data_IF_763494844916
#
_entry.id   IF_763494844916
#
_cell.length_a   1.000
_cell.length_b   1.000
_cell.length_c   1.000
_cell.angle_alpha   90.00
_cell.angle_beta   90.00
_cell.angle_gamma   90.00
#
_symmetry.space_group_name_H-M   'P 1'
#
loop_
_entity.id
_entity.type
_entity.pdbx_description
1 polymer ?
#
# COMPACT_ATOMS: atom_id res chain seq x y z
N UNK A 1 14.05 9.82 34.70
CA UNK A 1 14.01 10.29 32.97
C UNK A 1 13.35 9.60 32.10
N UNK A 2 12.41 10.02 31.29
CA UNK A 2 11.31 9.18 30.42
C UNK A 2 11.62 8.49 28.86
N UNK A 3 11.68 7.61 28.66
CA UNK A 3 12.25 7.02 27.72
C UNK A 3 12.07 7.89 26.35
N UNK A 4 11.12 8.82 26.45
CA UNK A 4 10.71 9.59 25.28
C UNK A 4 11.49 10.74 25.38
N UNK A 5 12.28 11.08 25.96
CA UNK A 5 13.42 12.18 26.11
C UNK A 5 14.87 11.50 25.33
N UNK A 6 15.11 10.02 25.77
CA UNK A 6 16.31 9.69 24.79
C UNK A 6 16.04 9.96 23.28
N UNK A 7 14.81 9.39 23.21
CA UNK A 7 14.51 9.63 21.53
C UNK A 7 14.52 10.92 20.81
N UNK A 8 14.03 12.21 21.68
CA UNK A 8 14.09 13.50 21.18
C UNK A 8 15.95 14.30 21.61
N UNK A 9 16.58 13.25 22.37
CA UNK A 9 17.97 13.31 22.42
C UNK A 9 18.58 12.66 21.00
N UNK A 10 18.57 11.65 20.19
CA UNK A 10 18.70 11.05 18.89
C UNK A 10 18.36 11.46 17.96
N UNK A 11 17.21 12.25 17.87
CA UNK A 11 16.31 13.08 16.76
C UNK A 11 17.43 14.44 16.91
N UNK A 12 17.81 15.02 17.61
CA UNK A 12 18.61 16.51 17.93
C UNK A 12 20.62 15.93 17.81
N UNK A 13 20.46 15.02 18.18
CA UNK A 13 22.35 14.64 17.41
C UNK A 13 22.22 14.32 16.15
N UNK A 14 22.18 15.11 15.51
CA UNK A 14 23.09 15.94 14.14
C UNK A 14 24.46 15.71 15.66
N UNK A 15 25.54 14.90 15.57
CA UNK A 15 27.15 15.20 15.95
C UNK A 15 26.90 16.07 14.90
N UNK A 16 26.80 17.59 15.48
CA UNK A 16 27.60 18.70 15.73
C UNK A 16 29.20 18.22 16.21
N UNK A 17 29.66 17.58 15.83
CA UNK A 17 30.89 17.63 15.81
C UNK A 17 31.80 19.05 15.40
N UNK A 18 31.86 19.78 16.88
CA UNK A 18 32.56 20.93 16.61
C UNK A 18 33.97 20.73 16.32
N UNK A 19 34.32 21.31 15.28
CA UNK A 19 35.89 20.88 14.47
C UNK A 19 36.67 21.11 15.58
N UNK A 20 37.17 20.96 16.71
CA UNK A 20 38.16 21.55 17.95
C UNK A 20 39.37 20.89 17.29
N UNK A 21 39.80 22.51 16.13
CA UNK A 21 41.17 22.23 15.28
C UNK A 21 40.58 23.12 13.98
N UNK A 22 40.92 24.47 13.74
CA UNK A 22 41.03 25.42 12.86
C UNK A 22 41.93 24.50 11.69
N UNK A 23 41.47 24.01 10.63
CA UNK A 23 42.45 23.04 9.37
C UNK A 23 42.81 23.55 8.73
N UNK A 24 42.22 25.02 7.93
CA UNK A 24 43.29 26.27 7.29
C UNK A 24 42.31 27.11 6.63
N UNK A 25 42.27 28.41 5.79
CA UNK A 25 41.25 29.34 5.37
C UNK A 25 40.73 28.63 4.06
N UNK A 26 41.40 27.88 3.25
CA UNK A 26 40.38 27.42 2.60
C UNK A 26 40.98 25.78 2.55
N UNK A 27 39.52 25.08 3.04
CA UNK A 27 39.91 23.78 2.87
C UNK A 27 39.24 22.79 1.58
N UNK A 28 40.64 21.70 1.28
CA UNK A 28 39.79 21.15 -0.04
C UNK A 28 39.50 19.47 0.77
N UNK A 29 38.56 19.45 0.98
CA UNK A 29 37.89 17.95 1.49
C UNK A 29 37.55 17.34 1.07
N UNK A 30 38.31 16.22 0.67
CA UNK A 30 38.22 15.03 0.15
C UNK A 30 37.58 13.92 1.01
N UNK A 31 36.95 12.43 0.49
CA UNK A 31 36.59 10.96 1.23
C UNK A 31 37.48 10.36 0.90
N UNK A 32 38.56 9.75 1.32
CA UNK A 32 39.62 9.10 1.22
C UNK A 32 40.18 7.47 2.43
N UNK A 33 39.82 6.53 2.11
CA UNK A 33 39.65 5.66 2.77
C UNK A 33 39.00 5.53 4.19
N UNK A 34 37.57 6.25 4.08
CA UNK A 34 36.77 6.10 5.06
C UNK A 34 36.57 7.02 6.04
N UNK A 35 37.73 8.07 5.55
CA UNK A 35 38.39 9.56 6.32
C UNK A 35 37.56 10.63 5.37
N UNK A 36 37.14 11.77 5.83
CA UNK A 36 37.01 12.81 5.60
C UNK A 36 38.58 13.87 5.86
N UNK A 37 39.26 13.94 4.75
CA UNK A 37 40.34 14.58 5.27
C UNK A 37 40.65 15.76 4.56
N UNK A 38 41.24 16.94 4.64
CA UNK A 38 41.56 18.08 4.06
C UNK A 38 43.18 18.16 3.56
N UNK A 39 42.62 17.80 1.92
CA UNK A 39 43.85 17.47 1.06
C UNK A 39 45.34 18.80 1.43
N UNK A 40 44.77 19.96 1.93
CA UNK A 40 45.39 21.26 2.00
C UNK A 40 46.72 21.29 3.21
N UNK A 41 45.73 20.52 3.97
CA UNK A 41 46.50 20.75 5.68
C UNK A 41 46.55 19.30 6.25
N UNK A 42 46.50 18.10 5.34
CA UNK A 42 45.94 16.86 6.04
C UNK A 42 45.46 16.29 7.06
N UNK A 43 44.78 17.61 8.04
CA UNK A 43 43.86 16.98 8.80
C UNK A 43 42.71 16.43 8.68
N UNK A 44 42.34 15.41 9.46
CA UNK A 44 41.50 14.49 9.42
C UNK A 44 39.75 14.94 10.43
N UNK A 45 38.82 15.89 9.49
CA UNK A 45 37.98 16.37 10.44
C UNK A 45 36.61 15.14 10.98
N UNK A 46 36.49 14.32 10.10
CA UNK A 46 35.71 13.41 10.57
C UNK A 46 36.28 11.96 10.07
N UNK A 47 36.33 10.82 10.98
CA UNK A 47 36.33 9.46 10.88
C UNK A 47 34.88 9.04 10.47
N UNK A 48 34.63 8.70 9.10
CA UNK A 48 33.67 7.67 8.51
C UNK A 48 33.60 6.21 9.72
N UNK A 49 33.29 6.29 10.71
CA UNK A 49 33.06 4.93 11.15
C UNK A 49 31.84 4.50 10.05
N UNK A 50 31.99 3.37 9.41
CA UNK A 50 31.30 2.59 8.75
C UNK A 50 31.28 1.58 9.98
N UNK A 51 29.18 2.00 10.72
CA UNK A 51 28.77 0.91 11.61
C UNK A 51 28.63 0.03 10.50
N UNK A 52 29.52 -1.17 10.80
CA UNK A 52 29.28 -2.31 10.81
C UNK A 52 28.13 -3.14 11.20
N UNK A 53 27.28 -2.46 10.08
CA UNK A 53 25.83 -3.21 10.11
C UNK A 53 26.16 -4.68 10.19
N UNK A 54 26.12 -5.70 10.75
CA UNK A 54 26.14 -6.87 10.85
C UNK A 54 25.69 -7.50 9.30
N UNK A 55 26.11 -8.10 8.81
CA UNK A 55 25.56 -8.17 7.34
C UNK A 55 25.69 -9.80 7.54
N UNK A 56 24.36 -10.19 7.58
CA UNK A 56 24.28 -12.03 6.81
C UNK A 56 24.02 -12.13 5.52
N UNK A 57 25.01 -12.85 5.16
CA UNK A 57 25.16 -13.36 3.85
C UNK A 57 24.27 -14.50 3.44
N UNK A 58 24.23 -15.38 4.76
CA UNK A 58 23.14 -16.77 4.18
C UNK A 58 21.91 -16.09 5.02
N UNK A 59 20.91 -17.24 4.22
CA UNK A 59 19.64 -17.31 4.67
C UNK A 59 19.32 -17.81 6.67
N UNK A 60 19.93 -18.35 6.66
CA UNK A 60 20.51 -19.03 7.96
C UNK A 60 21.12 -18.42 8.76
N UNK A 61 22.04 -17.40 8.66
CA UNK A 61 22.52 -16.25 9.48
C UNK A 61 21.26 -15.72 9.56
N UNK A 62 20.71 -15.07 8.76
CA UNK A 62 18.98 -13.88 8.78
C UNK A 62 18.42 -14.52 9.93
N UNK A 63 18.16 -16.35 9.64
CA UNK A 63 16.89 -16.81 10.37
C UNK A 63 17.26 -16.37 12.19
N UNK A 64 18.72 -17.36 12.10
CA UNK A 64 18.98 -17.24 13.47
C UNK A 64 19.29 -15.49 13.84
N UNK A 65 19.49 -14.19 13.25
CA UNK A 65 19.51 -13.24 13.59
C UNK A 65 18.05 -12.58 13.96
N UNK A 66 17.42 -13.10 13.13
CA UNK A 66 15.59 -12.74 13.38
C UNK A 66 15.68 -12.92 15.18
N UNK A 67 15.89 -14.06 15.18
CA UNK A 67 15.41 -14.51 16.71
C UNK A 67 16.29 -13.44 17.94
N UNK A 68 17.56 -13.68 17.90
CA UNK A 68 18.12 -12.59 18.89
C UNK A 68 17.98 -11.00 18.80
N UNK A 69 17.90 -10.52 17.51
CA UNK A 69 17.83 -9.19 17.47
C UNK A 69 16.55 -8.35 17.78
N UNK A 70 16.54 -7.04 18.23
CA UNK A 70 14.97 -6.69 18.75
C UNK A 70 14.38 -6.34 17.30
N UNK A 71 13.34 -7.31 16.98
CA UNK A 71 12.23 -6.68 15.88
C UNK A 71 11.98 -5.65 15.85
N UNK A 72 12.27 -4.52 15.58
CA UNK A 72 11.77 -3.05 15.32
C UNK A 72 10.64 -2.79 14.15
N UNK A 73 9.57 -3.17 15.02
CA UNK A 73 8.49 -3.24 14.22
C UNK A 73 8.06 -1.45 14.76
N UNK A 74 7.21 -0.46 14.12
CA UNK A 74 6.51 0.26 13.75
C UNK A 74 5.23 0.36 14.58
N UNK A 75 4.65 -0.74 15.11
CA UNK A 75 3.16 -1.35 15.29
C UNK A 75 3.18 -2.59 16.16
N UNK A 76 2.28 -2.60 17.29
CA UNK A 76 2.05 -3.28 18.03
C UNK A 76 3.40 -4.00 18.84
N UNK A 77 3.05 -4.93 19.90
CA UNK A 77 3.76 -5.02 21.60
C UNK A 77 5.01 -5.68 20.65
N UNK A 78 6.41 -4.85 21.45
CA UNK A 78 7.74 -5.29 20.54
C UNK A 78 8.04 -6.78 21.41
N UNK A 79 7.89 -7.62 22.29
CA UNK A 79 7.58 -8.70 22.67
C UNK A 79 6.06 -9.61 22.84
N UNK A 80 6.33 -10.97 22.31
CA UNK A 80 5.01 -11.45 23.04
C UNK A 80 4.92 -12.31 23.89
N UNK A 81 4.46 -12.70 25.11
CA UNK A 81 4.70 -13.96 25.81
C UNK A 81 3.57 -15.08 25.11
N UNK A 82 4.34 -16.12 24.43
CA UNK A 82 3.43 -16.95 23.82
C UNK A 82 2.89 -17.84 24.84
N UNK A 83 1.78 -18.65 24.29
CA UNK A 83 1.06 -19.47 25.07
C UNK A 83 1.91 -21.22 25.13
N UNK A 84 2.86 -20.68 24.84
CA UNK A 84 3.45 -22.14 24.94
C UNK A 84 3.96 -22.93 26.07
N UNK A 85 3.48 -24.36 25.77
CA UNK A 85 3.83 -25.38 26.92
C UNK A 85 5.10 -25.73 27.03
N UNK A 86 6.11 -25.67 26.05
CA UNK A 86 7.32 -25.95 26.14
C UNK A 86 7.99 -24.47 26.26
N UNK A 87 9.54 -24.78 27.36
CA UNK A 87 10.28 -23.84 27.72
C UNK A 87 11.31 -23.99 26.57
N UNK A 88 11.97 -22.50 26.31
CA UNK A 88 13.26 -22.86 25.08
C UNK A 88 13.79 -24.02 24.92
N UNK A 89 14.29 -24.78 26.28
CA UNK A 89 14.99 -25.98 25.98
C UNK A 89 14.13 -27.27 25.55
N UNK A 90 12.85 -27.04 25.00
CA UNK A 90 12.24 -28.19 24.65
C UNK A 90 11.65 -29.05 25.80
N UNK A 91 11.58 -28.68 26.93
CA UNK A 91 11.47 -29.06 28.45
C UNK A 91 9.40 -28.82 28.25
N UNK A 92 8.79 -29.53 28.73
CA UNK A 92 7.12 -29.14 29.25
C UNK A 92 7.25 -28.19 30.24
N UNK A 93 6.62 -27.12 30.50
CA UNK A 93 6.62 -26.39 31.98
C UNK A 93 5.11 -26.83 32.63
N UNK A 94 5.94 -26.80 33.75
CA UNK A 94 5.11 -27.03 35.17
C UNK A 94 3.49 -26.58 35.63
N UNK A 95 2.56 -27.42 35.92
CA UNK A 95 1.31 -26.49 35.80
C UNK A 95 1.58 -25.33 36.42
N UNK A 96 2.02 -24.71 37.45
CA UNK A 96 2.63 -23.45 38.40
C UNK A 96 3.09 -22.49 37.48
N UNK A 97 4.07 -22.91 36.45
CA UNK A 97 4.55 -22.24 35.68
C UNK A 97 3.63 -22.00 34.22
N UNK A 98 3.29 -22.73 33.91
CA UNK A 98 1.38 -22.15 32.55
C UNK A 98 1.09 -21.47 33.30
N UNK A 99 0.48 -21.31 34.58
CA UNK A 99 -0.58 -20.49 35.02
C UNK A 99 0.02 -18.77 35.49
N UNK A 100 1.18 -19.29 35.46
CA UNK A 100 2.24 -17.94 35.81
C UNK A 100 2.12 -17.15 34.45
N UNK A 101 2.51 -17.71 33.17
CA UNK A 101 2.82 -17.53 31.61
C UNK A 101 1.38 -16.87 31.32
N UNK A 102 0.16 -17.88 31.39
CA UNK A 102 -1.02 -17.63 31.28
C UNK A 102 -1.17 -15.92 31.87
N UNK A 103 -0.92 -15.75 33.20
CA UNK A 103 -1.44 -14.59 33.90
C UNK A 103 -0.42 -13.15 33.68
N UNK A 104 0.67 -13.55 33.22
CA UNK A 104 1.83 -12.66 32.36
C UNK A 104 1.44 -12.20 31.36
N UNK A 105 0.68 -13.49 30.46
CA UNK A 105 0.34 -12.54 29.20
C UNK A 105 -1.28 -11.94 29.10
N UNK A 106 -1.83 -12.33 30.20
CA UNK A 106 -3.12 -11.44 30.19
C UNK A 106 -2.89 -9.69 30.76
N UNK A 107 -1.43 -9.69 31.86
CA UNK A 107 -1.36 -8.31 32.00
C UNK A 107 -0.76 -7.82 31.21
N UNK A 108 -0.16 -8.66 29.70
CA UNK A 108 0.67 -8.20 29.20
C UNK A 108 -0.33 -7.23 28.09
N UNK A 109 -1.13 -8.13 27.70
CA UNK A 109 -2.25 -7.95 27.00
C UNK A 109 -3.19 -6.67 27.58
N UNK A 110 -3.28 -6.70 29.02
CA UNK A 110 -3.82 -5.39 29.15
C UNK A 110 -3.33 -4.01 28.76
N UNK A 111 -1.62 -4.40 28.68
CA UNK A 111 -1.11 -2.80 28.61
C UNK A 111 -1.05 -2.41 27.00
N UNK A 112 -1.39 -3.46 25.97
CA UNK A 112 -1.52 -3.13 24.82
C UNK A 112 -2.89 -1.74 24.98
N UNK A 113 -2.22 -1.10 23.50
CA UNK A 113 -3.00 0.58 23.72
C UNK A 113 -4.47 -0.04 22.48
N UNK A 114 -5.07 0.52 22.17
CA UNK A 114 -5.95 0.58 21.34
C UNK A 114 -6.58 0.57 20.23
N UNK A 115 -5.13 1.72 19.94
CA UNK A 115 -4.81 1.60 18.25
C UNK A 115 -3.84 0.38 18.42
N UNK A 116 -2.72 -0.11 19.43
CA UNK A 116 -2.20 -1.09 18.48
C UNK A 116 -2.87 -2.75 18.55
N UNK A 117 -3.76 -2.57 19.57
CA UNK A 117 -4.99 -3.77 19.34
C UNK A 117 -5.38 -3.74 17.77
N UNK A 118 -5.77 -2.17 17.29
CA UNK A 118 -6.41 -1.85 15.95
C UNK A 118 -5.58 -2.14 14.91
N UNK A 119 -4.14 -1.71 15.04
CA UNK A 119 -3.36 -2.26 14.25
C UNK A 119 -2.49 -3.88 14.07
N UNK A 120 -2.78 -4.71 14.99
CA UNK A 120 -2.49 -5.83 14.63
C UNK A 120 -3.75 -6.75 14.17
N UNK A 121 -4.80 -6.47 14.39
CA UNK A 121 -5.84 -6.85 13.61
C UNK A 121 -5.80 -6.30 11.96
N UNK A 122 -5.64 -5.51 11.84
CA UNK A 122 -6.06 -4.41 10.81
C UNK A 122 -4.60 -5.25 9.69
N UNK A 123 -3.31 -5.13 9.63
CA UNK A 123 -2.31 -5.33 8.74
C UNK A 123 -2.45 -6.89 8.56
N UNK A 124 -2.43 -7.78 9.54
CA UNK A 124 -2.64 -9.17 8.28
C UNK A 124 -3.74 -9.07 7.51
N UNK A 125 -4.98 -8.67 7.76
CA UNK A 125 -6.15 -8.43 6.94
C UNK A 125 -6.00 -7.75 5.33
N UNK A 126 -5.06 -6.60 5.97
CA UNK A 126 -4.28 -5.19 4.71
C UNK A 126 -3.92 -6.72 3.68
N UNK A 127 -2.48 -7.81 4.41
CA UNK A 127 -1.34 -8.01 3.96
C UNK A 127 -2.50 -9.11 3.25
N UNK A 128 -3.27 -9.72 3.47
CA UNK A 128 -4.62 -11.04 2.81
C UNK A 128 -5.20 -10.30 1.73
N UNK A 129 -5.61 -9.24 1.62
CA UNK A 129 -6.36 -8.45 0.71
C UNK A 129 -5.15 -7.85 -0.44
N UNK A 130 -4.35 -7.64 -0.08
CA UNK A 130 -3.51 -7.54 -1.27
C UNK A 130 -2.71 -8.37 -1.94
N UNK A 131 -2.56 -9.59 -1.28
CA UNK A 131 -2.25 -10.60 -1.98
C UNK A 131 -3.10 -11.32 -2.81
N UNK A 132 -4.54 -11.15 -2.85
CA UNK A 132 -5.46 -11.46 -2.81
C UNK A 132 -5.83 -10.71 -4.76
N UNK A 133 -5.65 -9.68 -4.84
CA UNK A 133 -5.75 -8.72 -5.86
C UNK A 133 -4.11 -8.32 -6.28
N UNK A 134 -3.46 -9.21 -6.31
CA UNK A 134 -1.85 -9.29 -6.54
C UNK A 134 -1.48 -7.39 -6.60
N UNK A 135 -1.61 -6.92 -5.33
CA UNK A 135 -1.29 -5.47 -5.46
C UNK A 135 0.13 -4.81 -5.20
N UNK A 136 1.20 -4.35 -5.76
CA UNK A 136 2.39 -4.22 -5.66
C UNK A 136 2.98 -3.96 -4.22
N UNK A 137 3.77 -3.82 -3.34
CA UNK A 137 4.16 -3.10 -2.46
C UNK A 137 3.99 -1.79 -2.16
N UNK A 138 4.51 -1.34 -3.20
CA UNK A 138 4.46 0.17 -2.87
C UNK A 138 2.57 1.16 -2.60
N UNK A 139 1.79 0.43 -3.20
CA UNK A 139 0.68 0.70 -2.87
C UNK A 139 0.34 0.18 -1.45
N UNK A 140 0.46 -0.85 -1.31
CA UNK A 140 0.15 -1.89 -0.11
C UNK A 140 1.04 -0.90 1.07
N UNK A 141 2.21 -0.46 1.41
CA UNK A 141 2.96 0.37 1.98
C UNK A 141 2.08 2.25 2.07
N UNK A 142 1.54 2.58 1.01
CA UNK A 142 0.62 4.10 0.84
C UNK A 142 -0.63 3.24 1.77
N UNK A 143 -1.46 2.48 1.22
CA UNK A 143 -2.63 1.69 2.36
C UNK A 143 -2.54 1.92 3.73
N UNK A 144 -1.39 1.28 4.46
CA UNK A 144 -0.88 1.04 5.29
C UNK A 144 -0.70 2.62 5.67
N UNK A 145 -0.19 3.26 5.19
CA UNK A 145 0.02 4.89 6.07
C UNK A 145 -1.33 5.61 5.77
N UNK A 146 -2.14 5.27 4.69
CA UNK A 146 -3.83 5.71 5.00
C UNK A 146 -4.16 5.56 6.22
N UNK A 147 -4.23 3.62 6.19
CA UNK A 147 -4.74 3.48 7.40
C UNK A 147 -4.38 3.59 8.63
N UNK A 148 -2.98 4.04 8.70
CA UNK A 148 -2.50 4.92 10.34
C UNK A 148 -3.01 5.82 10.46
N UNK A 149 -3.40 6.81 9.93
CA UNK A 149 -3.88 7.64 9.68
C UNK A 149 -5.08 8.26 10.33
N UNK A 150 -6.24 7.41 9.54
CA UNK A 150 -7.30 6.72 9.96
C UNK A 150 -7.56 6.42 11.55
N UNK A 151 -6.72 5.09 11.88
CA UNK A 151 -6.68 4.26 12.98
C UNK A 151 -6.18 5.70 14.38
N UNK A 152 -5.11 6.69 14.15
CA UNK A 152 -5.08 7.60 14.76
C UNK A 152 -6.08 8.74 14.80
N UNK A 153 -6.54 9.39 13.77
CA UNK A 153 -8.01 9.96 14.11
C UNK A 153 -9.16 9.45 14.83
N UNK A 154 -9.03 8.20 15.33
CA UNK A 154 -10.08 6.83 16.05
C UNK A 154 -11.34 7.02 15.14
N UNK A 155 -11.27 7.12 13.27
CA UNK A 155 -12.66 6.81 12.65
C UNK A 155 -12.96 5.97 12.80
N UNK A 156 -12.28 4.83 12.81
CA UNK A 156 -12.32 3.34 12.96
C UNK A 156 -13.54 3.04 14.46
N UNK A 157 -13.78 3.85 15.53
CA UNK A 157 -13.99 3.04 16.29
C UNK A 157 -16.17 2.87 16.07
N UNK A 158 -16.60 2.09 16.38
CA UNK A 158 -18.19 1.80 16.05
C UNK A 158 -18.31 1.61 14.87
N UNK A 159 -17.40 1.03 13.78
CA UNK A 159 -17.47 1.01 12.42
C UNK A 159 -16.76 -0.01 11.96
N UNK A 160 -16.66 -0.98 11.03
CA UNK A 160 -16.19 -2.02 10.65
C UNK A 160 -14.44 -2.13 10.09
N UNK A 161 -13.81 -2.57 10.83
CA UNK A 161 -12.20 -2.23 10.78
C UNK A 161 -11.99 -2.79 9.06
N UNK A 162 -12.84 -4.02 8.72
CA UNK A 162 -12.29 -4.38 7.39
C UNK A 162 -12.90 -3.35 6.24
N UNK A 163 -13.81 -2.39 6.64
CA UNK A 163 -14.03 -1.53 5.12
C UNK A 163 -13.31 -0.08 5.53
N UNK A 164 -12.97 0.18 6.49
CA UNK A 164 -11.59 0.87 6.47
C UNK A 164 -10.59 0.29 5.61
N UNK A 165 -10.33 -0.89 6.04
CA UNK A 165 -8.53 -1.79 5.34
C UNK A 165 -8.91 -2.01 3.76
N UNK A 166 -10.24 -2.00 3.36
CA UNK A 166 -10.55 -2.45 2.07
C UNK A 166 -10.73 -0.64 1.42
N UNK A 167 -11.59 0.37 2.02
CA UNK A 167 -11.54 1.65 1.35
C UNK A 167 -10.04 2.07 1.53
N UNK A 168 -8.91 1.94 2.42
CA UNK A 168 -7.65 2.24 2.38
C UNK A 168 -6.80 1.93 1.10
N UNK A 169 -7.01 0.78 1.49
CA UNK A 169 -6.79 0.36 -0.17
C UNK A 169 -7.57 0.85 -1.66
N UNK A 170 -8.23 0.73 -1.69
CA UNK A 170 -8.85 1.20 -2.41
C UNK A 170 -8.54 2.90 -3.05
N UNK A 171 -8.28 3.57 -1.88
CA UNK A 171 -7.94 4.74 -2.13
C UNK A 171 -6.47 5.21 -2.88
N UNK A 172 -5.44 4.17 -1.69
CA UNK A 172 -4.09 3.74 -2.44
C UNK A 172 -4.15 3.46 -4.24
N UNK A 173 -4.75 2.60 -4.39
CA UNK A 173 -4.98 2.26 -5.51
C UNK A 173 -5.38 3.47 -6.83
N UNK A 174 -6.30 4.80 -6.29
CA UNK A 174 -6.38 5.51 -6.54
C UNK A 174 -5.36 6.73 -6.83
N UNK A 175 -4.66 6.63 -6.00
CA UNK A 175 -3.42 7.76 -6.06
C UNK A 175 -2.24 7.18 -6.90
N UNK A 176 -2.58 5.96 -7.12
CA UNK A 176 -1.28 5.17 -7.75
C UNK A 176 -2.12 5.40 -9.18
N UNK A 177 -3.24 5.68 -9.45
CA UNK A 177 -3.96 5.26 -10.96
C UNK A 177 -3.48 3.83 -11.38
N UNK A 178 -4.00 2.82 -10.40
CA UNK A 178 -3.83 1.30 -10.52
C UNK A 178 -5.31 0.81 -11.12
N UNK A 179 -5.60 0.12 -12.37
CA UNK A 179 -6.59 -0.14 -12.62
C UNK A 179 -7.88 -1.28 -12.04
N UNK A 180 -7.80 -1.08 -10.98
CA UNK A 180 -9.06 -1.37 -10.14
C UNK A 180 -9.97 -1.03 -9.70
N UNK A 181 -11.55 -2.41 -9.80
CA UNK A 181 -13.02 -1.74 -9.70
C UNK A 181 -12.89 -1.55 -8.11
N UNK A 182 -13.73 -0.75 -7.75
CA UNK A 182 -14.23 -0.76 -6.08
C UNK A 182 -14.91 -2.22 -5.75
N UNK A 183 -15.49 -2.91 -6.79
CA UNK A 183 -16.45 -4.03 -6.51
C UNK A 183 -15.24 -5.12 -6.40
N UNK A 184 -14.46 -5.14 -7.18
CA UNK A 184 -13.46 -6.25 -7.18
C UNK A 184 -12.80 -6.08 -5.90
N UNK A 185 -12.30 -4.93 -4.76
CA UNK A 185 -12.05 -5.07 -3.44
C UNK A 185 -12.93 -5.54 -2.95
N UNK A 186 -14.39 -5.16 -2.88
CA UNK A 186 -15.56 -5.40 -1.90
C UNK A 186 -15.28 -7.24 -1.91
N UNK A 187 -15.78 -7.38 -3.34
CA UNK A 187 -15.62 -8.71 -3.39
C UNK A 187 -14.31 -9.35 -2.45
N UNK A 188 -13.44 -9.23 -2.74
CA UNK A 188 -11.85 -10.26 -2.10
C UNK A 188 -12.05 -9.84 -0.73
N UNK A 189 -12.24 -8.51 -0.14
CA UNK A 189 -12.84 -8.15 1.35
C UNK A 189 -13.67 -8.66 2.10
N UNK A 190 -14.76 -9.52 1.10
CA UNK A 190 -16.33 -9.59 2.08
C UNK A 190 -17.24 -8.74 2.57
N UNK A 191 -17.08 -7.26 2.03
CA UNK A 191 -17.25 -6.40 2.97
C UNK A 191 -18.15 -5.53 2.22
N UNK A 192 -19.67 -5.46 2.63
CA UNK A 192 -20.51 -4.83 1.87
C UNK A 192 -20.02 -3.22 0.79
N UNK A 193 -20.68 -2.85 -0.26
CA UNK A 193 -20.23 -1.93 -1.09
C UNK A 193 -20.36 -0.37 -0.35
N UNK A 194 -21.65 -0.83 0.21
CA UNK A 194 -22.41 0.59 0.91
C UNK A 194 -20.95 0.75 1.90
N UNK A 195 -20.63 0.03 2.80
CA UNK A 195 -19.59 0.52 4.00
C UNK A 195 -18.10 0.90 3.66
N UNK A 196 -17.98 0.16 2.30
CA UNK A 196 -16.73 0.50 1.77
C UNK A 196 -16.42 1.83 1.42
N UNK A 197 -18.09 2.04 0.93
CA UNK A 197 -17.93 3.41 -0.24
C UNK A 197 -18.63 4.75 0.92
N UNK A 198 -18.62 4.53 1.74
CA UNK A 198 -18.72 5.21 3.62
C UNK A 198 -17.83 5.59 3.92
N UNK A 199 -17.02 4.65 4.23
CA UNK A 199 -15.15 4.43 4.59
C UNK A 199 -14.51 5.13 3.83
N UNK A 200 -14.47 5.34 2.28
CA UNK A 200 -13.61 5.71 1.17
C UNK A 200 -14.22 7.30 1.45
N UNK A 201 -15.24 7.94 1.78
CA UNK A 201 -16.16 9.12 1.66
C UNK A 201 -15.35 9.63 3.05
N UNK A 202 -15.21 9.38 3.79
CA UNK A 202 -14.04 9.97 5.19
C UNK A 202 -12.85 9.65 4.71
N UNK A 203 -12.31 8.94 4.33
CA UNK A 203 -10.85 8.53 4.03
C UNK A 203 -10.23 10.14 3.11
N UNK A 204 -11.25 10.12 1.71
CA UNK A 204 -10.95 11.17 0.99
C UNK A 204 -11.15 12.62 1.54
N UNK A 205 -12.09 12.52 2.45
CA UNK A 205 -12.58 14.20 2.96
C UNK A 205 -11.23 14.36 4.06
N UNK A 206 -10.94 13.81 4.76
CA UNK A 206 -10.60 13.27 6.20
C UNK A 206 -9.09 13.39 6.56
N UNK A 207 -8.54 12.16 5.17
CA UNK A 207 -6.86 11.69 5.52
C UNK A 207 -6.49 12.05 4.30
N UNK A 208 -6.96 12.12 3.22
CA UNK A 208 -5.64 12.45 1.86
C UNK A 208 -5.56 13.83 2.11
N UNK A 209 -6.06 14.91 2.89
CA UNK A 209 -5.66 16.25 2.72
C UNK A 209 -4.41 16.51 3.36
N UNK A 210 -4.47 15.85 4.51
CA UNK A 210 -3.35 15.30 5.64
C UNK A 210 -2.14 14.93 5.27
N UNK A 211 -1.97 13.88 4.17
CA UNK A 211 -1.52 13.29 3.35
C UNK A 211 -0.51 13.99 2.24
N UNK A 212 -0.98 14.86 1.65
CA UNK A 212 -1.25 15.63 0.76
C UNK A 212 -1.43 14.71 -0.74
N UNK A 213 -2.21 13.72 -0.54
CA UNK A 213 -2.23 12.54 -1.51
C UNK A 213 -3.51 13.34 -2.66
N UNK A 214 -3.65 13.07 -4.19
CA UNK A 214 -4.48 13.84 -4.67
C UNK A 214 -5.34 12.14 -4.94
N UNK A 215 -6.36 12.26 -4.73
CA UNK A 215 -7.63 11.39 -5.17
C UNK A 215 -8.07 11.48 -6.73
N UNK A 216 -7.47 10.71 -7.53
CA UNK A 216 -7.70 10.94 -9.01
C UNK A 216 -9.19 10.19 -9.46
N UNK A 217 -10.03 10.17 -10.07
CA UNK A 217 -11.22 9.59 -10.97
C UNK A 217 -10.99 8.55 -12.01
N UNK A 218 -11.39 7.56 -12.03
CA UNK A 218 -11.30 6.04 -12.69
C UNK A 218 -11.29 6.50 -14.50
N UNK A 219 -10.36 6.53 -14.81
CA UNK A 219 -10.48 6.88 -16.29
C UNK A 219 -11.26 5.36 -16.94
N UNK A 220 -11.96 5.78 -17.80
CA UNK A 220 -12.14 4.40 -19.23
C UNK A 220 -10.90 4.37 -19.96
N UNK A 221 -9.70 4.62 -20.16
CA UNK A 221 -8.68 4.12 -20.78
C UNK A 221 -7.97 3.39 -19.96
N UNK A 222 -7.42 3.56 -18.87
CA UNK A 222 -6.90 2.50 -17.70
C UNK A 222 -7.73 1.22 -17.60
N UNK A 223 -8.96 1.35 -17.98
CA UNK A 223 -9.89 -0.64 -17.78
C UNK A 223 -9.94 -0.94 -19.38
N UNK A 224 -9.58 0.05 -20.52
CA UNK A 224 -9.30 -0.84 -21.84
C UNK A 224 -8.20 -1.88 -21.70
N UNK A 225 -7.25 -0.83 -21.36
CA UNK A 225 -6.20 -2.04 -21.87
C UNK A 225 -6.21 -3.57 -20.57
N UNK A 226 -7.10 -3.33 -19.24
CA UNK A 226 -6.81 -4.11 -18.33
C UNK A 226 -7.92 -5.09 -18.92
N UNK A 227 -9.22 -5.07 -19.46
CA UNK A 227 -10.36 -5.61 -19.63
C UNK A 227 -10.04 -6.65 -20.98
N UNK A 228 -8.59 -5.47 -22.04
CA UNK A 228 -8.43 -6.37 -23.00
C UNK A 228 -7.71 -7.59 -23.00
N UNK A 229 -6.83 -7.57 -21.98
CA UNK A 229 -5.81 -8.24 -21.85
C UNK A 229 -6.77 -9.56 -20.86
N UNK A 230 -7.61 -9.73 -20.11
CA UNK A 230 -8.40 -10.05 -19.52
C UNK A 230 -9.31 -11.14 -20.29
N UNK A 231 -9.40 -10.32 -21.37
CA UNK A 231 -10.63 -11.15 -22.77
C UNK A 231 -9.47 -11.70 -23.79
N UNK A 232 -8.25 -11.18 -23.43
CA UNK A 232 -6.90 -12.00 -24.66
C UNK A 232 -7.10 -11.66 -26.16
N UNK A 233 -7.07 -10.16 -25.69
CA UNK A 233 -7.33 -9.35 -26.84
C UNK A 233 -5.57 -8.80 -27.37
N UNK A 234 -5.48 -9.02 -28.65
CA UNK A 234 -3.84 -8.67 -28.94
C UNK A 234 -3.81 -7.12 -28.81
N UNK A 235 -2.77 -6.58 -28.74
CA UNK A 235 -1.74 -4.97 -28.61
C UNK A 235 -3.10 -4.20 -29.03
N UNK A 236 -3.15 -4.14 -30.97
CA UNK A 236 -3.38 -3.89 -31.91
C UNK A 236 -4.79 -3.34 -31.64
N UNK A 237 -5.71 -4.35 -30.97
CA UNK A 237 -7.17 -4.26 -31.18
C UNK A 237 -7.44 -3.18 -29.74
N UNK A 238 -6.61 -3.32 -28.68
CA UNK A 238 -6.89 -2.86 -27.74
C UNK A 238 -6.68 -0.82 -27.83
N UNK A 239 -5.50 -0.61 -28.65
CA UNK A 239 -5.32 0.57 -29.21
C UNK A 239 -5.97 1.19 -30.33
N UNK A 240 -6.08 0.43 -31.14
CA UNK A 240 -7.88 0.63 -31.73
C UNK A 240 -9.24 1.17 -31.06
N UNK A 241 -8.70 0.38 -30.08
CA UNK A 241 -10.30 1.05 -29.17
C UNK A 241 -9.82 2.05 -28.21
N UNK A 242 -8.78 2.59 -27.79
CA UNK A 242 -8.52 3.82 -27.57
C UNK A 242 -9.05 4.72 -28.36
N UNK A 243 -8.47 4.45 -29.19
CA UNK A 243 -8.21 5.51 -30.70
C UNK A 243 -9.73 5.80 -30.51
N UNK A 244 -10.84 4.85 -30.77
CA UNK A 244 -12.08 5.06 -31.15
C UNK A 244 -12.44 6.06 -29.86
N UNK A 245 -12.09 5.87 -28.42
CA UNK A 245 -13.05 6.40 -27.47
C UNK A 245 -12.34 7.60 -27.34
N UNK A 246 -11.10 8.36 -28.29
CA UNK A 246 -10.91 9.84 -28.52
C UNK A 246 -11.21 10.39 -29.17
N UNK A 247 -11.74 9.57 -30.15
CA UNK A 247 -12.15 10.33 -31.24
C UNK A 247 -13.63 10.48 -30.99
N UNK A 248 -14.36 9.73 -30.42
CA UNK A 248 -15.72 9.86 -29.70
C UNK A 248 -15.76 11.17 -28.73
N UNK A 249 -14.48 11.12 -28.19
CA UNK A 249 -14.48 12.30 -27.24
C UNK A 249 -14.49 13.83 -28.10
N UNK A 250 -13.39 13.65 -29.07
CA UNK A 250 -13.41 14.72 -29.76
C UNK A 250 -14.89 14.84 -30.69
N UNK A 251 -15.27 13.90 -30.82
CA UNK A 251 -16.87 14.63 -31.63
C UNK A 251 -17.96 14.70 -30.84
N UNK A 252 -17.23 15.03 -29.31
CA UNK A 252 -18.41 15.26 -28.47
C UNK A 252 -19.75 14.68 -27.82
N UNK A 253 -18.49 13.74 -27.38
CA UNK A 253 -18.99 12.41 -26.70
C UNK A 253 -19.06 13.15 -24.81
N UNK A 254 -20.11 13.34 -24.60
CA UNK A 254 -20.00 13.52 -23.24
C UNK A 254 -19.49 12.81 -22.36
N UNK A 255 -18.29 12.55 -21.48
CA UNK A 255 -17.76 11.64 -20.93
C UNK A 255 -17.82 12.08 -18.93
N UNK A 256 -18.75 12.96 -18.76
CA UNK A 256 -19.05 13.37 -17.94
C UNK A 256 -20.20 12.44 -17.27
N UNK A 257 -20.48 12.28 -15.53
CA UNK A 257 -21.86 11.83 -15.52
C UNK A 257 -22.33 10.18 -16.27
N UNK A 258 -21.13 9.73 -17.11
CA UNK A 258 -21.14 7.93 -17.65
C UNK A 258 -20.23 7.47 -16.67
N UNK A 259 -20.52 5.37 -16.60
CA UNK A 259 -19.94 4.85 -15.70
C UNK A 259 -18.47 4.56 -16.63
N UNK A 260 -17.56 4.61 -16.69
CA UNK A 260 -16.55 4.74 -17.17
C UNK A 260 -16.52 2.91 -17.68
N UNK A 261 -16.64 2.14 -16.93
CA UNK A 261 -16.51 1.09 -17.02
C UNK A 261 -17.43 0.42 -18.12
N UNK A 262 -18.74 1.13 -18.35
CA UNK A 262 -19.64 0.98 -19.78
C UNK A 262 -18.90 1.60 -20.52
N UNK A 263 -18.08 2.76 -20.70
CA UNK A 263 -17.42 3.27 -22.22
C UNK A 263 -16.88 2.00 -22.22
N UNK A 264 -15.87 1.92 -21.55
CA UNK A 264 -14.32 0.47 -21.82
C UNK A 264 -14.70 -0.64 -22.09
N UNK A 265 -16.31 -0.84 -21.58
CA UNK A 265 -16.21 -2.14 -22.21
C UNK A 265 -17.08 -2.29 -23.65
N UNK A 266 -17.87 -0.88 -24.13
CA UNK A 266 -18.69 -0.76 -25.68
C UNK A 266 -17.62 -0.69 -26.32
N UNK A 267 -16.06 0.25 -26.15
CA UNK A 267 -15.51 -0.06 -27.01
C UNK A 267 -14.34 -0.79 -27.42
N UNK A 268 -14.06 -1.47 -26.53
CA UNK A 268 -13.62 -3.22 -26.80
C UNK A 268 -14.49 -4.01 -27.59
N UNK A 269 -15.80 -3.80 -26.99
CA UNK A 269 -16.59 -5.02 -27.91
C UNK A 269 -16.33 -4.27 -29.61
N UNK A 270 -16.44 -3.16 -29.79
CA UNK A 270 -16.45 -2.29 -31.42
C UNK A 270 -15.09 -2.73 -31.84
N UNK A 271 -14.25 -2.57 -31.27
CA UNK A 271 -12.66 -2.71 -31.78
C UNK A 271 -12.94 -4.27 -32.14
N UNK A 272 -13.19 -4.95 -31.32
CA UNK A 272 -13.11 -6.30 -31.14
C UNK A 272 -14.07 -7.26 -32.46
N UNK A 273 -15.29 -6.46 -32.76
CA UNK A 273 -16.29 -6.91 -33.43
C UNK A 273 -15.73 -6.20 -35.05
N UNK A 274 -14.72 -5.23 -35.38
CA UNK A 274 -14.06 -4.82 -36.44
C UNK A 274 -12.70 -5.28 -36.69
N UNK A 275 -12.17 -6.21 -35.97
CA UNK A 275 -11.46 -6.88 -36.01
C UNK A 275 -11.48 -8.67 -36.09
N UNK A 276 -10.30 -9.39 -36.29
CA UNK A 276 -10.50 -10.80 -36.56
C UNK A 276 -10.77 -11.59 -35.35
N UNK A 277 -10.63 -10.84 -33.98
CA UNK A 277 -10.61 -11.33 -32.77
C UNK A 277 -12.12 -10.80 -31.90
N UNK A 278 -13.21 -11.50 -32.87
CA UNK A 278 -14.51 -10.99 -32.26
C UNK A 278 -14.82 -11.91 -30.99
N UNK A 279 -15.35 -11.19 -29.86
CA UNK A 279 -16.07 -11.52 -28.50
C UNK A 279 -17.78 -11.29 -28.36
N UNK A 280 -17.62 -12.34 -27.63
CA UNK A 280 -19.52 -11.77 -27.39
C UNK A 280 -19.96 -10.80 -26.33
N UNK A 281 -21.10 -10.41 -26.64
CA UNK A 281 -21.06 -9.38 -25.24
C UNK A 281 -21.37 -9.76 -24.18
N UNK A 282 -21.45 -11.29 -23.78
CA UNK A 282 -21.91 -11.97 -22.30
C UNK A 282 -20.65 -12.03 -21.97
N UNK A 283 -19.28 -12.31 -23.00
CA UNK A 283 -18.13 -12.26 -22.04
C UNK A 283 -17.50 -10.93 -21.91
N UNK A 284 -17.56 -9.86 -22.51
CA UNK A 284 -17.13 -8.31 -22.82
C UNK A 284 -17.91 -8.10 -21.11
N UNK A 285 -19.14 -7.87 -21.26
CA UNK A 285 -20.24 -7.80 -20.04
C UNK A 285 -19.28 -8.80 -18.54
N UNK A 286 -19.50 -9.42 -18.58
CA UNK A 286 -18.64 -10.32 -17.24
C UNK A 286 -17.45 -10.03 -16.74
N UNK A 287 -16.69 -9.48 -18.04
CA UNK A 287 -15.11 -8.83 -17.16
C UNK A 287 -15.57 -7.46 -17.05
N UNK A 288 -16.32 -6.97 -17.39
CA UNK A 288 -16.34 -5.76 -17.37
C UNK A 288 -17.31 -5.39 -16.04
N UNK A 289 -18.06 -6.13 -15.41
CA UNK A 289 -19.29 -6.24 -14.47
C UNK A 289 -20.13 -5.40 -14.58
N UNK A 290 -20.49 -5.17 -15.99
CA UNK A 290 -21.73 -4.01 -16.62
C UNK A 290 -22.54 -5.03 -17.70
N UNK A 291 -23.87 -4.80 -17.36
CA UNK A 291 -25.21 -5.20 -18.27
C UNK A 291 -25.10 -5.51 -19.51
N UNK A 292 -25.47 -6.84 -20.12
CA UNK A 292 -25.66 -5.97 -21.94
C UNK A 292 -26.15 -5.04 -22.27
N UNK A 293 -27.24 -4.61 -21.55
CA UNK A 293 -28.15 -3.87 -21.57
C UNK A 293 -27.51 -2.59 -21.87
N UNK A 294 -26.51 -2.25 -20.69
CA UNK A 294 -25.39 -0.86 -20.67
C UNK A 294 -24.80 -0.88 -22.07
N UNK A 295 -24.06 -1.88 -21.91
CA UNK A 295 -22.87 -2.61 -23.24
C UNK A 295 -23.70 -1.81 -24.82
N UNK A 296 -24.63 -2.22 -24.97
CA UNK A 296 -25.49 -2.28 -26.14
C UNK A 296 -25.60 -0.64 -25.92
N UNK A 297 -26.28 -0.09 -25.34
CA UNK A 297 -27.11 1.19 -25.24
C UNK A 297 -25.37 2.37 -25.20
N UNK A 298 -24.67 2.09 -24.86
CA UNK A 298 -23.47 2.63 -24.99
C UNK A 298 -22.62 2.49 -26.27
N UNK A 299 -22.66 1.35 -26.47
CA UNK A 299 -21.79 0.95 -28.18
C UNK A 299 -22.79 2.07 -28.98
N UNK A 300 -23.48 2.00 -28.81
CA UNK A 300 -25.07 2.99 -29.79
C UNK A 300 -24.69 4.41 -29.74
N UNK A 301 -24.45 4.48 -28.58
CA UNK A 301 -24.02 6.28 -28.42
C UNK A 301 -22.51 6.84 -29.08
N UNK A 302 -21.39 5.60 -28.79
CA UNK A 302 -20.04 5.49 -29.26
C UNK A 302 -19.99 5.97 -31.19
N UNK A 303 -21.12 4.77 -31.68
CA UNK A 303 -20.87 4.83 -32.82
C UNK A 303 -21.75 5.90 -33.41
N UNK A 304 -22.53 6.32 -33.01
CA UNK A 304 -23.29 7.88 -33.55
C UNK A 304 -22.34 8.93 -33.69
N UNK A 305 -21.09 8.81 -32.67
CA UNK A 305 -20.65 9.98 -32.61
C UNK A 305 -19.25 10.06 -33.79
N UNK A 306 -18.94 8.37 -34.05
CA UNK A 306 -17.78 7.87 -34.94
C UNK A 306 -18.23 8.12 -36.41
N UNK A 307 -19.15 8.25 -36.33
CA UNK A 307 -20.18 8.66 -38.15
C UNK A 307 -19.92 9.70 -38.19
#
# INVERSE_FOLDING_TARGET
MSYRDRLRSTKDSTVEDSPSGHCCENPSVESKDGDVVCLNCGMIQSRNLVGNERRAYTVEEVNKRRRTEPRWREFGPRTMLPNSKIDSKGRLINAKGKTLFSRLSKIQNSLISSIERNFWEAKPKLKMLTSKLNIPEYIKETAWKIYSVVARKKLTMGRSIDGFIAASLYAAIRVHEFPRLLEEVCDASMTPRRTVHRSLGMIVKEVLPELNLRYKPITAEQLVFRFGNDLGLPMEVQKKAIDMLTDASRNGLLRTGKDPKGLAASVIYMAAKSSNCRKTQAEVSEVAKVTEVTLRSRSKQIRMKLA
#
